data_IF_785450102237
#
_entry.id   IF_785450102237
#
_cell.length_a   1.000
_cell.length_b   1.000
_cell.length_c   1.000
_cell.angle_alpha   90.00
_cell.angle_beta   90.00
_cell.angle_gamma   90.00
#
_symmetry.space_group_name_H-M   'P 1'
#
loop_
_entity.id
_entity.type
_entity.pdbx_description
1 polymer ?
#
# COMPACT_ATOMS: atom_id res chain seq x y z
N UNK A 1 -13.90 2.40 -8.76
CA UNK A 1 -12.24 1.94 -8.19
C UNK A 1 -12.17 0.73 -9.19
N UNK A 2 -11.35 -0.14 -9.38
CA UNK A 2 -11.00 -1.41 -9.86
C UNK A 2 -9.81 -2.16 -8.68
N UNK A 3 -9.90 -3.29 -8.82
CA UNK A 3 -9.04 -4.28 -7.64
C UNK A 3 -7.57 -3.90 -8.09
N UNK A 4 -7.02 -3.41 -9.48
CA UNK A 4 -5.42 -3.28 -8.92
C UNK A 4 -4.96 -2.12 -8.65
N UNK A 5 -6.22 -1.03 -9.13
CA UNK A 5 -5.88 0.21 -8.00
C UNK A 5 -6.53 0.01 -6.88
N UNK A 6 -7.19 -0.35 -6.05
CA UNK A 6 -7.36 -1.02 -4.73
C UNK A 6 -6.59 -1.01 -3.48
N UNK A 7 -5.36 -2.32 -4.45
CA UNK A 7 -4.08 -2.71 -4.32
C UNK A 7 -3.01 -1.85 -4.52
N UNK A 8 -2.76 -1.23 -5.65
CA UNK A 8 -1.82 -0.31 -4.98
C UNK A 8 -1.87 1.07 -3.66
N UNK A 9 -3.40 0.97 -3.83
CA UNK A 9 -3.96 1.77 -2.19
C UNK A 9 -3.34 1.08 -0.89
N UNK A 10 -3.48 -0.37 -1.44
CA UNK A 10 -2.93 -1.09 -0.23
C UNK A 10 -1.37 -0.79 0.57
N UNK A 11 -0.50 -0.88 -0.75
CA UNK A 11 0.87 -0.13 -0.76
C UNK A 11 1.05 1.62 -0.69
N UNK A 12 0.38 1.72 -1.10
CA UNK A 12 0.17 2.96 0.04
C UNK A 12 0.03 3.37 1.25
N UNK A 13 -0.58 3.01 1.52
CA UNK A 13 -1.12 3.15 2.95
C UNK A 13 0.10 2.32 3.65
N UNK A 14 0.56 1.14 3.27
CA UNK A 14 2.23 0.64 4.11
C UNK A 14 3.02 1.84 3.99
N UNK A 15 3.29 2.13 2.76
CA UNK A 15 4.52 3.45 2.91
C UNK A 15 4.21 4.34 3.64
N UNK A 16 2.85 4.81 4.08
CA UNK A 16 2.33 6.16 4.33
C UNK A 16 2.26 5.94 5.90
N UNK A 17 2.27 4.61 6.03
CA UNK A 17 2.82 4.11 7.68
C UNK A 17 3.77 4.09 8.04
N UNK A 18 4.69 3.51 7.23
CA UNK A 18 6.13 3.24 7.44
C UNK A 18 6.89 4.22 7.60
N UNK A 19 6.90 5.45 6.87
CA UNK A 19 7.55 6.25 6.74
C UNK A 19 7.69 7.34 8.00
N UNK A 20 8.92 8.08 8.01
CA UNK A 20 9.25 8.48 9.22
C UNK A 20 8.27 9.84 9.83
N UNK A 21 7.89 10.07 8.76
CA UNK A 21 6.76 11.34 8.79
C UNK A 21 5.60 10.68 8.72
N UNK A 22 4.92 9.38 9.31
CA UNK A 22 3.60 8.90 9.17
C UNK A 22 2.78 10.40 9.24
N UNK A 23 1.55 10.19 8.19
CA UNK A 23 0.59 11.05 8.16
C UNK A 23 -0.05 10.49 9.23
N UNK A 24 -1.16 10.88 10.05
CA UNK A 24 -2.25 10.10 10.69
C UNK A 24 -3.32 9.28 9.51
N UNK A 25 -3.36 9.71 8.69
CA UNK A 25 -4.26 9.17 7.83
C UNK A 25 -3.46 7.98 7.11
N UNK A 26 -2.65 7.80 7.14
CA UNK A 26 -1.74 6.53 6.41
C UNK A 26 -2.10 5.40 7.69
N UNK A 27 -1.30 6.05 8.76
CA UNK A 27 -1.60 4.45 10.07
C UNK A 27 -3.29 4.51 10.14
N UNK A 28 -4.13 5.58 9.87
CA UNK A 28 -5.59 5.22 10.34
C UNK A 28 -6.11 4.66 8.98
N UNK A 29 -5.31 4.32 7.50
CA UNK A 29 -5.84 3.76 6.46
C UNK A 29 -5.37 2.37 6.91
N UNK A 30 -3.90 1.82 7.33
CA UNK A 30 -3.34 0.59 7.50
C UNK A 30 -3.80 -0.09 8.47
N UNK A 31 -4.43 0.56 9.72
CA UNK A 31 -5.31 0.02 10.44
C UNK A 31 -6.55 -0.72 10.02
N UNK A 32 -7.20 0.38 9.27
CA UNK A 32 -8.62 0.12 8.78
C UNK A 32 -8.55 -1.31 7.57
N UNK A 33 -7.55 -1.45 7.04
CA UNK A 33 -7.04 -2.11 6.20
C UNK A 33 -6.74 -3.78 6.85
N UNK A 34 -6.19 -3.44 8.18
CA UNK A 34 -6.45 -4.55 8.77
C UNK A 34 -7.24 -5.46 9.70
N UNK A 35 -7.86 -4.24 9.90
CA UNK A 35 -9.04 -4.69 10.55
C UNK A 35 -9.98 -4.98 9.88
N UNK A 36 -10.35 -4.72 8.65
CA UNK A 36 -10.60 -5.64 7.29
C UNK A 36 -10.49 -6.56 6.93
N UNK A 37 -9.42 -6.90 6.94
CA UNK A 37 -8.62 -8.36 6.67
C UNK A 37 -8.84 -9.29 7.81
N UNK A 38 -8.85 -8.79 9.23
CA UNK A 38 -9.07 -9.64 10.08
C UNK A 38 -10.98 -10.34 10.31
N UNK A 39 -11.62 -8.97 9.79
CA UNK A 39 -13.08 -9.42 9.61
C UNK A 39 -13.40 -9.79 8.31
N UNK A 40 -12.65 -9.75 7.33
CA UNK A 40 -13.40 -10.07 6.22
C UNK A 40 -13.44 -11.74 6.59
N UNK A 41 -14.90 -12.33 6.25
CA UNK A 41 -15.24 -13.93 6.57
C UNK A 41 -14.56 -14.98 5.64
N UNK A 42 -13.18 -15.84 6.16
CA UNK A 42 -12.91 -16.56 5.86
C UNK A 42 -14.26 -17.39 4.95
N UNK A 43 -14.33 -17.69 4.09
CA UNK A 43 -15.77 -18.17 3.07
C UNK A 43 -15.33 -19.81 3.23
N UNK A 44 -16.04 -20.17 4.94
CA UNK A 44 -16.58 -21.95 5.02
C UNK A 44 -17.61 -21.83 4.36
N UNK A 45 -18.05 -22.66 3.61
CA UNK A 45 -19.21 -22.77 3.14
C UNK A 45 -20.25 -23.25 4.59
N UNK A 46 -21.69 -22.63 4.19
CA UNK A 46 -22.60 -22.45 5.45
C UNK A 46 -22.77 -23.74 6.08
N UNK A 47 -21.96 -24.23 7.65
CA UNK A 47 -21.98 -24.84 8.19
C UNK A 47 -21.28 -25.11 8.97
N UNK A 48 -21.43 -25.42 10.80
CA UNK A 48 -20.80 -25.20 11.58
C UNK A 48 -18.68 -25.52 11.57
N UNK A 49 -18.21 -24.53 11.82
CA UNK A 49 -16.92 -24.20 11.51
C UNK A 49 -16.22 -25.29 12.49
N UNK A 50 -15.45 -25.73 11.22
CA UNK A 50 -14.29 -26.88 11.04
C UNK A 50 -13.11 -26.39 11.22
N UNK A 51 -11.97 -25.64 12.26
CA UNK A 51 -10.94 -25.15 12.03
C UNK A 51 -9.91 -25.30 10.99
N UNK A 52 -9.99 -26.45 10.74
CA UNK A 52 -9.31 -27.11 9.67
C UNK A 52 -9.43 -26.72 8.41
N UNK A 53 -10.71 -26.23 7.96
CA UNK A 53 -11.07 -25.94 6.26
C UNK A 53 -11.15 -24.51 6.36
N UNK A 54 -11.20 -23.45 7.19
CA UNK A 54 -10.51 -22.27 7.00
C UNK A 54 -9.13 -21.86 6.07
N UNK A 55 -9.40 -21.46 4.60
CA UNK A 55 -8.49 -20.84 3.72
C UNK A 55 -7.22 -20.02 5.12
N UNK A 56 -5.99 -20.17 4.55
CA UNK A 56 -5.11 -19.95 5.54
C UNK A 56 -5.42 -18.40 5.75
N UNK A 57 -5.68 -18.16 7.64
CA UNK A 57 -6.08 -16.79 7.97
C UNK A 57 -4.91 -15.56 7.67
N UNK A 58 -4.98 -14.62 6.94
CA UNK A 58 -4.59 -13.75 6.48
C UNK A 58 -3.78 -13.33 7.99
N UNK A 59 -2.65 -13.69 7.79
CA UNK A 59 -2.26 -13.25 9.46
C UNK A 59 -1.83 -11.48 8.91
N UNK A 60 -2.55 -10.96 10.03
CA UNK A 60 -2.93 -9.75 10.79
C UNK A 60 -1.56 -8.81 11.38
N UNK A 61 -0.16 -9.83 11.43
CA UNK A 61 0.81 -9.11 11.94
C UNK A 61 1.71 -8.71 10.76
N UNK A 62 1.24 -8.09 9.64
CA UNK A 62 1.75 -7.37 8.96
C UNK A 62 2.51 -6.26 9.29
N UNK A 63 4.23 -6.01 9.28
CA UNK A 63 4.76 -4.93 9.70
C UNK A 63 4.87 -4.03 8.32
N UNK A 64 3.67 -2.47 8.30
CA UNK A 64 3.72 -1.85 7.28
C UNK A 64 5.55 -1.38 6.99
N UNK A 65 6.36 -1.35 7.77
CA UNK A 65 7.86 -1.20 7.39
C UNK A 65 8.80 -2.33 6.34
N UNK A 66 8.05 -3.50 6.58
CA UNK A 66 8.80 -4.73 5.64
C UNK A 66 8.07 -4.63 4.51
N UNK A 67 8.61 -4.45 3.32
CA UNK A 67 8.42 -4.62 2.40
C UNK A 67 7.59 -5.97 1.91
N UNK A 68 8.63 -7.05 1.91
CA UNK A 68 8.27 -8.48 1.75
C UNK A 68 7.21 -9.25 2.39
N UNK A 69 6.67 -8.19 3.60
CA UNK A 69 5.71 -8.73 4.16
C UNK A 69 4.43 -7.89 3.55
N UNK A 70 4.46 -7.11 3.17
CA UNK A 70 3.28 -6.16 2.38
C UNK A 70 3.10 -6.68 0.87
N UNK A 71 3.96 -7.38 0.40
CA UNK A 71 3.79 -7.86 -1.07
C UNK A 71 3.44 -9.03 -1.06
N UNK A 72 3.67 -9.90 -0.19
CA UNK A 72 2.79 -10.96 0.27
C UNK A 72 1.18 -11.01 0.95
N UNK A 73 1.04 -10.17 1.68
CA UNK A 73 -0.44 -9.32 1.89
C UNK A 73 -1.27 -8.82 0.46
N UNK A 74 -0.51 -8.15 -0.12
CA UNK A 74 -1.10 -7.42 -1.74
C UNK A 74 -1.33 -9.06 -2.41
N UNK A 75 -0.30 -10.15 -2.55
CA UNK A 75 -0.97 -10.85 -3.63
C UNK A 75 -2.00 -11.83 -3.09
N UNK A 76 -1.79 -12.15 -1.44
CA UNK A 76 -2.77 -12.71 -1.44
C UNK A 76 -4.46 -11.88 -1.18
N UNK A 77 -4.16 -10.99 -1.08
CA UNK A 77 -5.65 -9.38 -1.40
C UNK A 77 -5.59 -9.76 -2.53
N UNK A 78 -5.04 -9.87 -4.05
CA UNK A 78 -5.47 -10.37 -5.08
C UNK A 78 -5.91 -11.58 -5.23
N UNK A 79 -5.67 -12.73 -4.77
CA UNK A 79 -6.10 -14.16 -4.66
C UNK A 79 -7.23 -14.57 -4.69
N UNK A 80 -7.37 -13.47 -3.18
CA UNK A 80 -9.06 -13.67 -2.57
C UNK A 80 -9.89 -12.53 -3.22
N UNK A 81 -9.42 -11.91 -4.08
CA UNK A 81 -10.64 -11.06 -4.69
C UNK A 81 -10.83 -11.07 -5.96
N UNK A 82 -9.94 -12.11 -6.82
CA UNK A 82 -10.28 -12.72 -7.95
C UNK A 82 -11.19 -14.31 -7.30
N UNK A 83 -11.09 -14.94 -6.49
CA UNK A 83 -11.80 -15.73 -6.09
C UNK A 83 -13.47 -15.35 -5.21
N UNK A 84 -13.60 -14.26 -4.83
CA UNK A 84 -14.44 -13.38 -4.18
C UNK A 84 -14.82 -12.25 -4.32
N UNK A 85 -16.00 -12.12 -5.33
CA UNK A 85 -16.39 -10.64 -5.88
C UNK A 85 -16.85 -9.72 -4.70
N UNK A 86 -17.64 -10.34 -3.82
CA UNK A 86 -18.39 -9.72 -2.51
C UNK A 86 -16.75 -8.90 -1.87
N UNK A 87 -15.80 -9.92 -1.47
CA UNK A 87 -14.81 -9.13 -1.19
C UNK A 87 -13.85 -8.18 -1.87
N UNK A 88 -13.68 -8.61 -3.50
CA UNK A 88 -13.29 -7.52 -4.16
C UNK A 88 -14.02 -6.01 -4.14
N UNK A 89 -15.38 -6.17 -4.34
CA UNK A 89 -16.26 -4.97 -3.81
C UNK A 89 -16.27 -4.37 -2.58
N UNK A 90 -15.88 -5.28 -1.39
CA UNK A 90 -15.46 -4.19 -0.38
C UNK A 90 -14.46 -3.89 -0.54
N UNK A 91 -13.30 -4.32 -0.88
CA UNK A 91 -11.87 -3.73 -1.12
C UNK A 91 -11.83 -2.25 -1.98
N UNK A 92 -12.80 -2.60 -2.60
CA UNK A 92 -12.59 -1.27 -4.08
C UNK A 92 -13.17 0.04 -2.92
N UNK A 93 -14.70 -0.84 -2.21
CA UNK A 93 -15.21 0.25 -1.25
C UNK A 93 -14.45 1.06 -0.22
N UNK A 94 -13.79 0.21 0.52
CA UNK A 94 -12.27 0.68 1.05
C UNK A 94 -11.54 1.78 0.78
N UNK A 95 -10.88 1.15 -0.68
CA UNK A 95 -10.03 2.02 -1.10
C UNK A 95 -10.67 3.50 -1.70
N UNK A 96 -11.97 3.24 -2.01
CA UNK A 96 -12.26 5.00 -2.51
C UNK A 96 -12.92 5.73 -0.76
N UNK A 97 -13.36 5.14 0.22
CA UNK A 97 -13.01 5.95 1.20
C UNK A 97 -11.85 6.08 1.64
N UNK A 98 -10.64 5.61 1.91
CA UNK A 98 -9.18 5.85 2.45
C UNK A 98 -8.42 6.72 1.13
N UNK A 99 -8.61 6.55 -0.42
CA UNK A 99 -7.91 6.87 -1.41
C UNK A 99 -8.11 8.82 -1.43
N UNK A 100 -8.75 8.95 -1.28
CA UNK A 100 -8.88 10.86 -0.97
C UNK A 100 -7.54 11.56 0.25
N UNK A 101 -7.83 10.45 1.32
CA UNK A 101 -6.48 11.10 2.26
C UNK A 101 -5.30 10.26 2.30
N UNK A 102 -4.96 9.47 1.71
CA UNK A 102 -3.76 8.82 1.39
C UNK A 102 -2.65 10.05 0.31
N UNK A 103 -2.09 10.31 0.70
CA UNK A 103 -0.86 11.00 -0.47
C UNK A 103 -0.68 10.20 -1.70
N UNK A 104 -1.43 10.13 -2.92
CA UNK A 104 -1.45 9.24 -3.88
C UNK A 104 -0.16 9.23 -4.08
N UNK A 105 0.68 8.56 -3.50
CA UNK A 105 2.42 7.81 -4.06
C UNK A 105 1.83 6.82 -5.18
N UNK A 106 1.92 8.08 -6.26
CA UNK A 106 1.71 7.70 -7.47
C UNK A 106 2.19 6.68 -8.16
N UNK A 107 1.46 5.01 -8.48
CA UNK A 107 1.65 3.85 -8.30
C UNK A 107 2.56 3.73 -10.27
N UNK A 108 3.36 4.34 -10.50
CA UNK A 108 4.39 3.98 -11.40
C UNK A 108 5.47 4.52 -10.46
N UNK A 109 6.11 2.98 -10.55
CA UNK A 109 7.38 3.11 -10.43
C UNK A 109 8.26 4.11 -10.68
N UNK A 110 8.95 5.30 -10.08
CA UNK A 110 9.26 6.57 -11.06
C UNK A 110 11.02 5.68 -10.05
N UNK A 111 11.44 4.67 -10.38
CA UNK A 111 12.87 4.84 -10.29
C UNK A 111 13.65 5.76 -10.51
N UNK A 112 13.73 7.00 -9.85
CA UNK A 112 14.47 7.97 -10.04
C UNK A 112 15.92 7.36 -10.13
N UNK A 113 16.80 7.19 -11.54
CA UNK A 113 17.86 7.65 -12.03
C UNK A 113 18.76 8.35 -12.21
N UNK A 114 19.52 9.36 -11.59
CA UNK A 114 20.17 10.41 -11.37
C UNK A 114 21.17 9.75 -11.28
N UNK A 115 21.86 10.30 -12.80
CA UNK A 115 23.60 10.28 -13.16
C UNK A 115 24.17 11.60 -13.87
N UNK A 116 25.16 11.92 -12.89
CA UNK A 116 26.20 13.29 -13.48
C UNK A 116 27.29 12.37 -14.27
N UNK A 117 26.92 12.34 -15.50
CA UNK A 117 27.96 11.71 -16.20
C UNK A 117 28.95 12.43 -16.93
N UNK A 118 30.53 12.21 -17.46
CA UNK A 118 31.20 12.16 -18.83
C UNK A 118 31.52 13.75 -18.37
N UNK A 119 32.79 14.51 -18.11
CA UNK A 119 33.33 15.58 -18.21
C UNK A 119 32.88 17.12 -17.44
N UNK A 120 31.67 16.83 -17.10
CA UNK A 120 30.89 17.26 -16.31
C UNK A 120 30.93 18.65 -15.75
N UNK A 121 31.66 19.80 -15.72
CA UNK A 121 32.07 21.02 -15.31
C UNK A 121 30.85 21.76 -14.83
N UNK A 122 30.52 21.56 -13.80
CA UNK A 122 29.50 22.01 -12.48
C UNK A 122 29.82 23.15 -11.99
N UNK A 123 29.23 24.52 -12.42
CA UNK A 123 29.45 25.90 -11.90
C UNK A 123 28.18 26.26 -11.13
N UNK A 124 27.84 26.01 -10.02
CA UNK A 124 26.71 26.21 -9.41
C UNK A 124 26.22 24.63 -8.52
N UNK A 125 24.92 25.22 -7.85
CA UNK A 125 24.07 24.16 -7.55
C UNK A 125 23.36 22.61 -8.62
N UNK A 126 23.80 21.77 -8.40
CA UNK A 126 22.94 20.66 -8.69
C UNK A 126 22.32 19.91 -7.65
N UNK A 127 20.86 19.68 -7.98
CA UNK A 127 19.47 19.52 -7.41
C UNK A 127 19.04 18.34 -7.87
N UNK A 128 18.71 16.80 -7.33
CA UNK A 128 18.34 15.88 -7.96
C UNK A 128 17.16 14.65 -7.28
N UNK A 129 16.58 15.20 -7.01
CA UNK A 129 15.04 14.24 -6.44
C UNK A 129 14.40 13.89 -6.68
N UNK A 130 13.66 13.12 -6.55
CA UNK A 130 11.95 12.66 -6.95
C UNK A 130 11.38 13.63 -6.65
N UNK A 131 11.58 13.95 -5.41
CA UNK A 131 10.16 14.49 -4.61
C UNK A 131 10.49 15.52 -3.58
N UNK A 132 10.52 16.69 -3.52
CA UNK A 132 10.72 17.96 -3.57
C UNK A 132 9.40 18.70 -2.45
N UNK A 133 9.43 18.86 -1.30
CA UNK A 133 8.27 19.30 0.34
C UNK A 133 8.85 20.23 0.69
N UNK A 134 8.14 21.41 0.62
CA UNK A 134 9.32 22.77 1.27
C UNK A 134 9.82 23.77 0.43
N UNK A 135 10.62 24.57 0.93
CA UNK A 135 11.23 25.73 0.13
C UNK A 135 12.69 25.26 -0.21
N UNK A 136 13.22 25.25 -1.31
CA UNK A 136 14.72 25.08 -1.60
C UNK A 136 15.00 26.52 -1.74
N UNK A 137 16.53 27.19 -0.86
CA UNK A 137 17.26 28.35 -0.98
C UNK A 137 18.77 27.62 -1.28
N UNK A 138 18.84 28.43 -2.36
CA UNK A 138 20.55 28.13 -3.21
C UNK A 138 21.56 29.57 -3.05
N UNK A 139 20.66 30.57 -2.25
CA UNK A 139 21.41 31.73 -1.40
C UNK A 139 21.00 32.58 -2.92
#
# INVERSE_FOLDING_TARGET
MDVGSALALVTTAASAAAGGAATAAGESAWRSLMDFVRRAPTRAGDGPEDPATAGPALDPAVDPGDEAQVRVLTGRLAERADADEEFAARLCRWAEQYGPTLPLVHTERSEVHNTVADGARIQGHVIQAQDIHGNINLG
#
